data_IF_275760574181
#
_entry.id   IF_275760574181
#
_cell.length_a   1.000
_cell.length_b   1.000
_cell.length_c   1.000
_cell.angle_alpha   90.00
_cell.angle_beta   90.00
_cell.angle_gamma   90.00
#
_symmetry.space_group_name_H-M   'P 1'
#
loop_
_entity.id
_entity.type
_entity.pdbx_description
1 polymer ?
#
# COMPACT_ATOMS: atom_id res chain seq x y z
N UNK A 1 18.28 -60.78 12.36
CA UNK A 1 17.22 -59.43 12.29
C UNK A 1 18.24 -58.34 11.39
N UNK A 2 18.39 -58.50 10.06
CA UNK A 2 19.12 -56.78 9.78
C UNK A 2 19.93 -56.78 8.32
N UNK A 3 19.74 -57.83 7.00
CA UNK A 3 20.32 -57.47 5.69
C UNK A 3 19.41 -57.58 4.59
N UNK A 4 17.81 -56.99 4.77
CA UNK A 4 17.35 -57.01 3.39
C UNK A 4 17.17 -55.44 2.82
N UNK A 5 17.38 -54.84 3.56
CA UNK A 5 17.39 -53.27 3.25
C UNK A 5 17.85 -52.42 2.34
N UNK A 6 19.53 -52.84 2.44
CA UNK A 6 21.15 -52.40 1.66
C UNK A 6 20.64 -52.80 0.35
N UNK A 7 20.34 -54.34 -0.20
CA UNK A 7 20.18 -54.67 -1.37
C UNK A 7 19.05 -54.16 -2.34
N UNK A 8 17.90 -53.95 -1.93
CA UNK A 8 16.80 -53.14 -2.40
C UNK A 8 17.01 -51.69 -2.81
N UNK A 9 17.69 -51.29 -2.11
CA UNK A 9 18.04 -49.75 -2.01
C UNK A 9 19.22 -49.52 -3.60
N UNK A 10 19.86 -50.76 -3.57
CA UNK A 10 20.71 -50.52 -4.78
C UNK A 10 19.97 -50.91 -6.00
N UNK A 11 19.44 -51.62 -5.65
CA UNK A 11 18.48 -52.19 -6.75
C UNK A 11 17.84 -51.04 -7.68
N UNK A 12 16.90 -50.14 -6.19
CA UNK A 12 15.87 -49.03 -6.69
C UNK A 12 17.04 -47.64 -7.53
N UNK A 13 18.20 -47.52 -7.26
CA UNK A 13 19.23 -46.96 -7.54
C UNK A 13 19.34 -47.35 -8.82
N UNK A 14 19.95 -48.11 -9.62
CA UNK A 14 20.62 -49.54 -10.79
C UNK A 14 18.94 -49.13 -11.40
N UNK A 15 17.72 -49.44 -11.03
CA UNK A 15 16.49 -48.47 -11.76
C UNK A 15 16.20 -47.48 -12.36
N UNK A 16 16.42 -46.40 -11.31
CA UNK A 16 16.71 -44.89 -12.06
C UNK A 16 17.26 -44.76 -12.62
N UNK A 17 18.57 -45.07 -12.33
CA UNK A 17 20.11 -44.70 -13.46
C UNK A 17 19.51 -45.33 -14.61
N UNK A 18 18.86 -46.77 -15.06
CA UNK A 18 18.54 -47.71 -16.24
C UNK A 18 17.11 -46.64 -16.49
N UNK A 19 16.42 -46.13 -16.03
CA UNK A 19 15.45 -45.52 -16.55
C UNK A 19 15.89 -43.68 -16.89
N UNK A 20 16.78 -43.64 -16.14
CA UNK A 20 16.98 -41.89 -16.67
C UNK A 20 18.07 -42.28 -18.03
N UNK A 21 18.88 -43.29 -18.00
CA UNK A 21 19.62 -43.41 -19.30
C UNK A 21 18.77 -43.89 -20.42
N UNK A 22 17.67 -44.63 -20.42
CA UNK A 22 16.63 -44.90 -21.16
C UNK A 22 15.69 -43.15 -21.91
N UNK A 23 15.54 -43.09 -20.89
CA UNK A 23 14.74 -41.67 -21.14
C UNK A 23 16.09 -40.81 -21.87
N UNK A 24 17.47 -40.67 -21.09
CA UNK A 24 18.09 -39.69 -21.90
C UNK A 24 18.59 -40.32 -23.66
N UNK A 25 18.50 -41.65 -23.88
CA UNK A 25 18.91 -42.36 -25.28
C UNK A 25 17.29 -41.98 -25.81
N UNK A 26 16.52 -42.32 -25.31
CA UNK A 26 15.18 -41.95 -26.37
C UNK A 26 15.14 -40.19 -26.62
N UNK A 27 15.23 -39.62 -25.44
CA UNK A 27 15.63 -38.24 -26.03
C UNK A 27 16.93 -37.95 -27.27
N UNK A 28 17.91 -38.69 -27.29
CA UNK A 28 19.21 -38.52 -27.76
C UNK A 28 17.93 -39.29 -29.23
N UNK A 29 18.05 -39.97 -29.34
CA UNK A 29 16.82 -40.69 -30.36
C UNK A 29 16.15 -40.00 -31.51
N UNK A 30 15.06 -39.23 -30.57
CA UNK A 30 14.47 -37.84 -30.40
C UNK A 30 15.32 -37.16 -31.36
N UNK A 31 16.08 -36.82 -30.69
CA UNK A 31 17.14 -35.40 -31.10
C UNK A 31 18.08 -35.78 -32.61
N UNK A 32 18.05 -36.95 -32.23
CA UNK A 32 18.75 -37.40 -33.84
C UNK A 32 18.51 -37.85 -35.38
N UNK A 33 17.41 -38.08 -35.03
CA UNK A 33 16.33 -38.47 -36.30
C UNK A 33 16.48 -37.16 -37.05
N UNK A 34 16.77 -37.82 -38.28
CA UNK A 34 16.46 -36.49 -39.51
C UNK A 34 14.94 -36.00 -39.86
N UNK A 35 14.23 -36.18 -39.35
CA UNK A 35 12.76 -35.64 -39.61
C UNK A 35 12.38 -34.85 -38.34
N UNK A 36 12.38 -35.45 -37.33
CA UNK A 36 12.67 -34.23 -35.88
C UNK A 36 13.06 -32.92 -35.79
N UNK A 37 14.34 -33.28 -36.02
CA UNK A 37 15.61 -32.22 -36.19
C UNK A 37 15.14 -30.72 -36.92
N UNK A 38 14.50 -30.87 -38.00
CA UNK A 38 14.03 -30.02 -38.81
C UNK A 38 12.84 -29.07 -37.83
N UNK A 39 11.90 -30.13 -37.72
CA UNK A 39 10.83 -29.86 -36.65
C UNK A 39 11.03 -29.01 -35.81
N UNK A 40 11.88 -29.67 -35.00
CA UNK A 40 12.33 -29.13 -33.72
C UNK A 40 13.37 -27.53 -33.72
N UNK A 41 14.22 -27.77 -34.63
CA UNK A 41 14.74 -26.67 -35.06
C UNK A 41 13.71 -25.79 -35.53
N UNK A 42 12.77 -25.90 -36.58
CA UNK A 42 11.72 -24.97 -36.57
C UNK A 42 10.89 -24.14 -35.63
N UNK A 43 10.31 -24.75 -34.65
CA UNK A 43 9.32 -24.86 -33.46
C UNK A 43 11.05 -24.53 -32.53
N UNK A 44 11.83 -24.38 -32.31
CA UNK A 44 12.67 -23.61 -31.37
C UNK A 44 12.86 -21.88 -32.22
N UNK A 45 12.99 -22.31 -33.71
CA UNK A 45 13.13 -20.61 -34.14
C UNK A 45 11.59 -19.74 -34.26
N UNK A 46 10.78 -20.61 -33.98
CA UNK A 46 9.70 -19.88 -33.98
C UNK A 46 9.36 -19.26 -32.58
N UNK A 47 9.51 -20.35 -31.56
CA UNK A 47 9.55 -20.16 -30.17
C UNK A 47 10.50 -18.66 -29.93
N UNK A 48 11.85 -18.81 -30.41
CA UNK A 48 12.64 -17.93 -30.32
C UNK A 48 12.01 -16.39 -31.43
N UNK A 49 11.82 -16.76 -32.59
CA UNK A 49 11.03 -15.74 -32.75
C UNK A 49 9.69 -14.63 -32.04
N UNK A 50 9.01 -15.95 -31.86
CA UNK A 50 8.57 -15.27 -30.62
C UNK A 50 8.72 -14.58 -29.61
N UNK A 51 9.40 -15.07 -28.99
CA UNK A 51 10.03 -14.83 -27.82
C UNK A 51 10.65 -13.07 -27.99
N UNK A 52 11.60 -13.18 -29.25
CA UNK A 52 12.41 -11.85 -29.69
C UNK A 52 11.43 -10.53 -29.97
N UNK A 53 10.01 -10.99 -30.71
CA UNK A 53 9.05 -10.24 -31.16
C UNK A 53 7.79 -9.73 -29.84
N UNK A 54 8.32 -10.65 -28.80
CA UNK A 54 7.63 -10.23 -27.60
C UNK A 54 8.03 -9.36 -27.09
N UNK A 55 9.49 -9.35 -26.48
CA UNK A 55 10.29 -8.33 -25.67
C UNK A 55 10.01 -6.92 -26.87
N UNK A 56 10.58 -6.83 -28.02
CA UNK A 56 10.60 -5.85 -28.52
C UNK A 56 9.13 -5.19 -28.79
N UNK A 57 7.93 -5.54 -28.54
CA UNK A 57 6.77 -4.80 -28.21
C UNK A 57 6.65 -4.52 -26.59
N UNK A 58 7.32 -5.22 -25.83
CA UNK A 58 7.34 -4.34 -24.32
C UNK A 58 8.27 -3.77 -24.71
N UNK A 59 9.37 -3.36 -25.17
CA UNK A 59 9.99 -2.29 -25.06
C UNK A 59 9.13 -1.38 -25.98
N UNK A 60 8.77 -1.22 -27.08
CA UNK A 60 7.89 0.00 -27.57
C UNK A 60 6.63 -0.27 -26.91
N UNK A 61 5.96 -0.47 -26.32
CA UNK A 61 4.73 -0.56 -25.59
C UNK A 61 5.09 0.42 -24.52
N UNK A 62 6.09 0.33 -23.66
CA UNK A 62 6.79 0.84 -22.30
C UNK A 62 7.71 1.57 -21.69
N UNK A 63 8.89 1.53 -23.21
CA UNK A 63 9.80 2.36 -23.42
C UNK A 63 9.45 4.29 -23.55
N UNK A 64 8.09 4.30 -24.72
CA UNK A 64 7.56 5.51 -24.70
C UNK A 64 6.72 6.05 -23.70
N UNK A 65 6.23 4.88 -22.90
CA UNK A 65 5.42 5.51 -21.90
C UNK A 65 5.90 4.94 -20.54
N UNK A 66 6.74 5.40 -19.90
CA UNK A 66 7.47 4.87 -18.85
C UNK A 66 7.13 5.48 -17.62
N UNK A 67 5.64 6.77 -17.95
CA UNK A 67 5.50 7.55 -16.63
C UNK A 67 3.98 6.32 -16.84
N UNK A 68 3.68 6.18 -17.52
CA UNK A 68 2.20 5.37 -17.05
C UNK A 68 2.65 4.35 -16.46
N UNK A 69 3.61 3.59 -16.67
CA UNK A 69 4.03 2.35 -15.87
C UNK A 69 4.41 2.52 -14.35
N UNK A 70 5.11 3.42 -14.31
CA UNK A 70 5.57 4.26 -12.67
C UNK A 70 4.07 4.30 -11.77
N UNK A 71 3.25 5.36 -12.73
CA UNK A 71 2.12 5.69 -12.22
C UNK A 71 1.34 4.31 -11.80
N UNK A 72 1.36 3.60 -12.81
CA UNK A 72 0.49 2.13 -12.54
C UNK A 72 1.11 1.23 -11.99
N UNK A 73 2.08 1.24 -11.58
CA UNK A 73 2.71 0.50 -10.65
C UNK A 73 2.27 1.26 -9.28
N UNK A 74 2.38 2.48 -8.91
CA UNK A 74 2.24 3.55 -7.58
C UNK A 74 0.89 2.99 -7.11
N UNK A 75 0.15 3.19 -8.25
CA UNK A 75 -1.60 3.01 -8.20
C UNK A 75 -1.96 2.25 -7.12
N UNK A 76 -1.49 0.51 -8.12
CA UNK A 76 -1.31 -0.47 -8.02
C UNK A 76 -1.21 -0.96 -6.16
N UNK A 77 0.29 -0.83 -5.74
CA UNK A 77 0.27 -0.31 -4.53
C UNK A 77 -0.41 0.19 -3.68
N UNK A 78 -0.82 1.51 -4.08
CA UNK A 78 -1.82 2.04 -3.03
C UNK A 78 -3.36 1.22 -2.85
N UNK A 79 -3.84 0.91 -4.06
CA UNK A 79 -4.94 0.33 -3.95
C UNK A 79 -4.41 -0.82 -3.51
N UNK A 80 -3.75 -1.90 -3.18
CA UNK A 80 -3.35 -2.90 -2.78
C UNK A 80 -3.09 -2.93 -0.79
N UNK A 81 -2.87 -1.46 -0.43
CA UNK A 81 -2.30 -1.30 0.66
C UNK A 81 -3.83 -0.66 1.52
N UNK A 82 -4.56 0.45 0.83
CA UNK A 82 -6.24 0.23 0.88
C UNK A 82 -6.71 -0.75 1.09
N UNK A 83 -7.14 -1.67 0.02
CA UNK A 83 -7.83 -2.90 0.51
C UNK A 83 -7.89 -3.75 1.40
N UNK A 84 -6.38 -4.22 1.75
CA UNK A 84 -5.35 -4.80 2.71
C UNK A 84 -5.98 -3.72 4.32
N UNK A 85 -6.18 -2.95 4.14
CA UNK A 85 -6.63 -2.03 5.40
C UNK A 85 -7.93 -1.88 5.44
N UNK A 86 -9.07 -1.96 4.60
CA UNK A 86 -10.10 -1.60 4.91
C UNK A 86 -10.81 -3.07 4.86
N UNK A 87 -10.40 -3.97 4.18
CA UNK A 87 -11.18 -5.48 5.06
C UNK A 87 -10.56 -5.55 6.63
N UNK A 88 -9.59 -5.16 6.81
CA UNK A 88 -9.50 -5.78 8.42
C UNK A 88 -9.50 -4.59 9.18
N UNK A 89 -10.15 -3.48 8.84
CA UNK A 89 -11.01 -2.42 9.22
C UNK A 89 -12.86 -3.27 9.64
N UNK A 90 -13.26 -3.97 8.02
CA UNK A 90 -14.62 -4.02 8.44
C UNK A 90 -14.80 -5.68 8.58
N UNK A 91 -13.71 -6.27 8.12
CA UNK A 91 -13.45 -8.19 8.23
C UNK A 91 -13.84 -8.16 9.98
N UNK A 92 -13.97 -6.79 11.03
CA UNK A 92 -13.64 -7.03 12.28
C UNK A 92 -13.21 -8.98 13.05
N UNK A 93 -12.15 -9.01 12.32
CA UNK A 93 -12.27 -10.92 12.80
C UNK A 93 -11.41 -10.58 14.03
N UNK A 94 -12.56 -10.75 15.40
CA UNK A 94 -12.44 -11.23 16.78
C UNK A 94 -11.35 -12.33 16.92
N UNK A 95 -10.53 -11.98 16.16
CA UNK A 95 -9.23 -13.25 17.07
C UNK A 95 -9.10 -12.99 18.66
N UNK A 96 -10.12 -13.72 19.17
CA UNK A 96 -10.40 -14.09 20.28
C UNK A 96 -8.94 -13.59 21.34
N UNK A 97 -9.16 -12.92 22.24
CA UNK A 97 -8.18 -12.62 23.52
C UNK A 97 -7.04 -13.35 23.69
N UNK A 98 -5.79 -13.02 22.93
CA UNK A 98 -4.34 -12.98 22.90
C UNK A 98 -4.06 -12.22 24.70
N UNK A 99 -4.58 -12.52 25.65
CA UNK A 99 -3.80 -11.90 27.09
C UNK A 99 -2.58 -11.68 26.61
N UNK A 100 -1.76 -11.18 26.14
CA UNK A 100 -0.37 -10.33 25.68
C UNK A 100 -0.10 -9.69 27.07
N UNK A 101 0.33 -10.96 28.34
CA UNK A 101 1.14 -10.40 29.41
C UNK A 101 2.06 -10.14 28.60
N UNK A 102 2.79 -9.06 28.27
CA UNK A 102 4.03 -8.66 28.07
C UNK A 102 4.07 -7.34 28.10
N UNK A 103 4.85 -7.33 29.29
CA UNK A 103 6.21 -6.21 30.46
C UNK A 103 5.71 -4.57 28.85
N UNK A 104 5.41 -3.76 29.41
CA UNK A 104 5.00 -2.31 28.40
C UNK A 104 6.37 -2.14 27.78
N UNK A 105 6.24 -2.21 26.23
CA UNK A 105 7.47 -2.11 25.33
C UNK A 105 8.08 -0.74 25.67
N UNK A 106 9.73 -0.56 26.17
CA UNK A 106 9.95 0.76 26.33
C UNK A 106 9.73 1.66 24.99
N UNK A 107 8.80 2.06 25.21
CA UNK A 107 7.80 3.40 23.92
C UNK A 107 9.04 3.78 23.08
N UNK A 108 8.79 4.03 21.77
CA UNK A 108 9.81 4.76 20.90
C UNK A 108 9.62 5.87 21.18
N UNK A 109 11.18 6.61 20.88
CA UNK A 109 11.58 7.71 21.14
C UNK A 109 10.34 8.65 19.97
N UNK A 110 10.01 8.10 18.76
CA UNK A 110 9.14 8.64 17.77
C UNK A 110 7.70 8.35 18.66
N UNK A 111 7.17 7.96 18.98
CA UNK A 111 5.88 8.08 19.85
C UNK A 111 5.52 9.09 20.74
N UNK A 112 6.78 9.12 21.31
CA UNK A 112 6.88 10.65 22.13
C UNK A 112 6.48 12.00 21.54
N UNK A 113 7.50 11.86 20.79
CA UNK A 113 7.81 12.93 19.67
C UNK A 113 6.23 13.35 19.11
N UNK A 114 5.75 12.13 18.53
CA UNK A 114 3.97 12.60 17.65
C UNK A 114 2.69 12.66 18.64
N UNK A 115 2.92 12.18 20.13
CA UNK A 115 2.11 12.69 21.02
C UNK A 115 2.51 13.73 21.77
N UNK A 116 3.83 14.49 21.35
CA UNK A 116 3.97 15.93 22.06
C UNK A 116 3.26 16.97 20.88
N UNK A 117 3.11 16.24 19.58
CA UNK A 117 2.83 17.17 18.51
C UNK A 117 1.38 17.07 18.33
N UNK A 118 0.68 16.36 18.96
CA UNK A 118 -0.71 16.09 18.82
C UNK A 118 -1.47 17.47 20.34
N UNK A 119 -0.66 16.98 21.69
CA UNK A 119 -0.96 18.03 22.45
C UNK A 119 -0.46 19.54 21.90
N UNK A 120 0.35 20.02 21.00
CA UNK A 120 0.81 20.61 20.67
C UNK A 120 -0.15 21.67 19.59
N UNK A 121 -1.02 20.67 18.78
CA UNK A 121 -1.82 20.59 17.88
C UNK A 121 -3.15 20.85 18.52
N UNK A 122 -3.55 20.44 19.70
CA UNK A 122 -4.50 21.09 20.02
C UNK A 122 -4.83 22.02 20.67
N UNK A 123 -3.40 22.58 21.62
CA UNK A 123 -3.54 23.97 22.18
C UNK A 123 -2.85 24.50 21.64
N UNK A 124 -2.82 24.34 19.97
CA UNK A 124 -3.05 25.69 18.53
C UNK A 124 -4.36 25.78 18.13
N UNK A 125 -5.23 25.00 18.23
CA UNK A 125 -6.92 24.95 18.31
C UNK A 125 -7.30 25.84 19.18
N UNK A 126 -7.11 25.76 20.54
CA UNK A 126 -7.25 26.28 21.76
C UNK A 126 -7.02 28.09 21.29
N UNK A 127 -5.94 28.25 21.72
CA UNK A 127 -5.38 29.54 20.92
C UNK A 127 -5.91 30.21 19.54
N UNK A 128 -5.93 29.77 18.47
CA UNK A 128 -7.14 30.01 17.54
C UNK A 128 -8.32 30.54 18.09
N UNK A 129 -8.97 29.48 18.51
CA UNK A 129 -10.29 29.75 19.09
C UNK A 129 -10.93 30.97 20.12
N UNK A 130 -9.32 30.98 21.32
CA UNK A 130 -9.11 32.17 22.33
C UNK A 130 -9.04 33.47 21.77
N UNK A 131 -8.13 33.43 20.22
CA UNK A 131 -8.11 34.76 19.23
C UNK A 131 -9.77 35.29 19.28
N UNK A 132 -10.26 34.18 18.40
CA UNK A 132 -11.34 34.53 17.91
C UNK A 132 -12.65 34.68 18.71
N UNK A 133 -12.39 33.95 20.04
CA UNK A 133 -13.54 34.46 20.81
C UNK A 133 -13.32 35.63 21.65
N UNK A 134 -12.22 35.95 22.38
CA UNK A 134 -11.87 37.08 22.84
C UNK A 134 -11.30 37.96 21.98
N UNK A 135 -10.70 38.00 20.35
CA UNK A 135 -10.67 39.48 20.25
C UNK A 135 -11.49 39.92 19.10
N UNK A 136 -12.40 38.92 18.95
CA UNK A 136 -13.17 38.88 17.00
C UNK A 136 -14.56 39.18 17.54
N UNK A 137 -15.20 38.42 18.97
CA UNK A 137 -16.59 37.88 19.52
C UNK A 137 -16.43 39.17 20.41
N UNK A 138 -15.34 39.73 21.17
CA UNK A 138 -15.49 40.43 22.78
C UNK A 138 -15.76 39.66 23.81
N UNK A 139 -16.20 38.04 23.52
CA UNK A 139 -17.11 37.34 24.56
C UNK A 139 -15.59 36.67 25.59
N UNK A 140 -15.78 36.98 26.62
CA UNK A 140 -15.13 36.10 27.83
C UNK A 140 -15.82 34.88 28.28
N UNK A 141 -14.80 34.11 27.87
CA UNK A 141 -15.61 32.57 28.21
C UNK A 141 -14.48 32.01 29.70
N UNK A 142 -15.25 31.55 30.56
CA UNK A 142 -14.77 31.46 31.97
C UNK A 142 -14.78 29.63 32.13
N UNK A 143 -15.10 29.16 31.52
CA UNK A 143 -15.35 27.48 31.34
C UNK A 143 -13.99 27.00 31.67
N UNK A 144 -13.75 26.43 32.67
CA UNK A 144 -12.93 25.61 33.15
C UNK A 144 -12.76 24.16 32.37
N UNK A 145 -14.02 23.33 31.58
CA UNK A 145 -13.76 22.69 30.68
C UNK A 145 -14.35 23.43 29.35
N UNK A 146 -13.78 23.10 28.16
CA UNK A 146 -14.05 23.62 26.98
C UNK A 146 -14.22 22.28 25.73
N UNK A 147 -15.27 21.78 24.90
CA UNK A 147 -15.25 20.95 23.82
C UNK A 147 -14.71 21.77 22.74
N UNK A 148 -13.33 21.40 22.27
CA UNK A 148 -13.47 21.80 21.39
C UNK A 148 -13.51 20.97 19.55
N UNK A 149 -14.59 20.68 20.09
CA UNK A 149 -14.89 19.60 18.87
C UNK A 149 -15.55 20.52 17.66
N UNK A 150 -16.31 21.04 17.57
CA UNK A 150 -16.34 22.29 16.26
C UNK A 150 -15.20 22.99 15.38
N UNK A 151 -14.53 23.52 16.70
CA UNK A 151 -13.31 24.45 15.96
C UNK A 151 -12.08 23.17 15.44
N UNK A 152 -11.95 22.12 16.04
CA UNK A 152 -11.08 21.07 15.32
C UNK A 152 -11.61 20.51 14.11
N UNK A 153 -12.88 20.65 13.64
CA UNK A 153 -13.70 20.27 12.39
C UNK A 153 -13.03 21.33 11.28
N UNK A 154 -13.17 22.46 11.86
CA UNK A 154 -13.09 23.97 11.25
C UNK A 154 -11.74 23.82 10.84
N UNK A 155 -10.68 23.52 12.29
CA UNK A 155 -9.25 23.48 11.49
C UNK A 155 -8.67 22.70 10.49
N UNK A 156 -9.21 21.18 10.66
CA UNK A 156 -9.19 20.70 9.67
C UNK A 156 -9.38 20.91 8.26
N UNK A 157 -10.77 21.26 8.28
CA UNK A 157 -10.77 21.96 7.08
C UNK A 157 -9.98 23.05 6.64
N UNK A 158 -10.18 24.15 6.65
CA UNK A 158 -9.17 25.40 7.05
C UNK A 158 -7.61 24.91 6.61
N UNK A 159 -6.82 23.79 6.98
CA UNK A 159 -5.99 23.34 6.84
C UNK A 159 -5.84 22.29 5.49
N UNK A 160 -6.95 21.39 5.15
CA UNK A 160 -6.76 20.57 4.28
C UNK A 160 -6.85 21.49 2.87
N UNK A 161 -8.04 22.62 2.90
CA UNK A 161 -8.02 23.52 1.77
C UNK A 161 -6.35 24.58 1.35
N UNK A 162 -5.71 24.95 2.10
CA UNK A 162 -4.69 25.30 2.42
C UNK A 162 -3.11 24.94 1.62
N UNK A 163 -3.64 23.13 2.23
CA UNK A 163 -2.08 22.16 2.24
C UNK A 163 -2.79 22.27 0.76
N UNK A 164 -4.09 22.08 0.15
CA UNK A 164 -4.85 21.71 -1.56
C UNK A 164 -3.86 22.35 -2.71
N UNK A 165 -4.12 24.22 -2.30
CA UNK A 165 -3.82 24.90 -2.63
C UNK A 165 -2.00 25.18 -3.11
N UNK A 166 -1.92 24.35 -2.16
CA UNK A 166 0.18 24.69 -1.67
C UNK A 166 0.59 23.35 -2.29
N UNK A 167 -0.04 22.40 -2.36
CA UNK A 167 0.67 20.89 -3.22
C UNK A 167 -0.36 21.55 -4.75
N UNK A 168 -1.12 22.42 -5.35
CA UNK A 168 -1.46 22.53 -6.51
C UNK A 168 0.08 23.76 -7.37
N UNK A 169 -0.06 24.60 -6.15
CA UNK A 169 0.91 25.63 -6.47
C UNK A 169 2.67 24.95 -6.66
N UNK A 170 2.49 23.96 -5.51
CA UNK A 170 4.25 23.54 -5.52
C UNK A 170 4.33 22.67 -6.79
N UNK A 171 2.96 21.80 -7.50
CA UNK A 171 3.45 20.94 -8.70
C UNK A 171 3.83 21.98 -9.67
N UNK A 172 3.37 23.22 -9.98
CA UNK A 172 3.90 24.24 -10.81
C UNK A 172 4.94 24.94 -11.06
N UNK A 173 5.73 24.82 -9.81
CA UNK A 173 6.90 25.52 -9.69
C UNK A 173 7.74 24.43 -9.38
N UNK A 174 7.82 23.38 -8.91
CA UNK A 174 8.37 22.13 -8.78
C UNK A 174 7.88 20.74 -8.45
N UNK A 175 8.08 19.75 -9.13
CA UNK A 175 7.35 18.56 -9.23
C UNK A 175 8.43 17.93 -7.36
N UNK A 176 9.27 17.92 -7.58
CA UNK A 176 10.13 17.33 -6.26
C UNK A 176 9.83 18.30 -4.73
N UNK A 177 9.61 19.24 -4.98
CA UNK A 177 8.68 20.53 -4.02
C UNK A 177 7.38 19.56 -3.32
N UNK A 178 6.57 19.66 -4.34
CA UNK A 178 5.77 19.23 -4.48
C UNK A 178 5.94 17.29 -3.52
N UNK A 179 6.22 16.78 -3.96
CA UNK A 179 6.46 15.49 -3.41
C UNK A 179 6.97 15.29 -1.69
N UNK A 180 8.06 16.51 -1.99
CA UNK A 180 8.22 16.09 -0.40
C UNK A 180 7.45 16.93 0.58
N UNK A 181 6.28 18.20 0.14
CA UNK A 181 5.08 18.13 0.94
C UNK A 181 3.93 17.11 0.62
N UNK A 182 3.34 16.03 -0.23
CA UNK A 182 3.07 15.26 0.06
C UNK A 182 3.41 14.30 0.85
N UNK A 183 4.77 14.09 0.60
CA UNK A 183 5.37 12.92 1.92
C UNK A 183 5.37 13.47 3.10
N UNK A 184 5.39 14.70 3.47
CA UNK A 184 5.88 15.32 5.03
C UNK A 184 4.18 15.40 5.46
N UNK A 185 3.73 15.36 4.18
CA UNK A 185 1.99 14.99 5.29
C UNK A 185 1.75 13.72 5.26
N UNK A 186 2.26 12.52 4.76
CA UNK A 186 1.55 11.35 5.17
C UNK A 186 2.27 11.19 6.67
N UNK A 187 3.41 11.71 6.08
CA UNK A 187 4.43 11.24 7.47
C UNK A 187 4.01 11.80 8.46
N UNK A 188 3.45 13.22 8.66
CA UNK A 188 2.50 13.52 9.74
C UNK A 188 1.17 12.59 10.26
N UNK A 189 0.32 12.65 9.07
CA UNK A 189 -0.79 11.89 9.35
C UNK A 189 -1.06 10.64 9.85
N UNK A 190 -0.13 9.33 9.36
CA UNK A 190 0.09 8.35 9.72
C UNK A 190 0.45 7.93 11.33
N UNK A 191 1.49 8.36 11.44
CA UNK A 191 2.05 8.79 12.86
C UNK A 191 1.10 8.97 13.75
N UNK A 192 0.30 10.13 13.37
CA UNK A 192 -0.49 10.86 14.49
C UNK A 192 -1.60 10.52 15.04
N UNK A 193 -2.17 9.50 13.71
CA UNK A 193 -3.50 8.43 13.99
C UNK A 193 -2.67 6.88 15.29
N UNK A 194 -1.26 6.91 15.03
CA UNK A 194 -0.96 5.72 16.15
C UNK A 194 -1.08 6.36 17.37
N UNK A 195 -0.21 7.42 17.03
CA UNK A 195 -0.26 7.77 18.57
C UNK A 195 -1.12 8.27 19.50
N UNK A 196 -2.17 9.10 18.62
CA UNK A 196 -3.44 8.83 19.25
C UNK A 196 -4.25 7.84 19.54
N UNK A 197 -3.92 6.71 18.83
CA UNK A 197 -4.41 4.94 19.03
C UNK A 197 -4.26 4.28 20.67
N UNK A 198 -2.73 4.83 20.68
CA UNK A 198 -1.89 4.71 21.72
C UNK A 198 -1.91 5.18 23.08
N UNK A 199 -2.35 6.39 23.61
CA UNK A 199 -2.45 7.22 24.56
C UNK A 199 -3.33 6.71 25.50
N UNK A 200 -3.59 5.67 25.19
CA UNK A 200 -3.94 4.56 26.81
C UNK A 200 -3.14 3.64 27.01
N UNK A 201 -2.29 3.48 26.45
CA UNK A 201 -1.54 2.75 27.10
C UNK A 201 0.54 3.37 27.76
N UNK A 202 -0.18 4.55 27.71
CA UNK A 202 1.12 5.62 28.03
C UNK A 202 1.56 5.62 29.22
N UNK A 203 2.70 5.36 29.75
CA UNK A 203 2.88 5.47 31.21
C UNK A 203 2.22 6.46 31.96
N UNK A 204 2.30 6.47 33.36
CA UNK A 204 1.32 7.63 33.71
C UNK A 204 2.02 8.70 34.45
N UNK A 205 3.56 8.62 34.41
CA UNK A 205 4.11 9.47 34.90
C UNK A 205 4.35 10.50 33.91
N UNK A 206 4.10 9.83 32.28
CA UNK A 206 4.39 10.68 31.17
C UNK A 206 3.05 11.36 30.41
N UNK A 207 1.80 10.85 31.28
CA UNK A 207 0.70 11.15 30.86
C UNK A 207 0.17 12.20 32.05
N UNK A 208 1.09 12.90 33.12
CA UNK A 208 1.01 13.63 34.09
C UNK A 208 2.18 14.78 33.50
N UNK A 209 3.11 14.43 32.40
CA UNK A 209 4.05 15.24 32.06
C UNK A 209 3.61 16.28 30.80
N UNK A 210 2.79 15.37 30.24
CA UNK A 210 2.50 15.64 28.53
C UNK A 210 0.83 15.99 28.65
N UNK A 211 -0.15 15.97 29.85
CA UNK A 211 -0.97 16.64 30.44
C UNK A 211 -2.49 16.04 29.60
N UNK A 212 -1.91 14.54 28.70
CA UNK A 212 -2.81 14.13 27.52
C UNK A 212 -3.67 13.25 28.25
N UNK A 213 -4.86 12.68 28.59
CA UNK A 213 -5.59 11.29 29.14
C UNK A 213 -6.63 11.10 28.31
N UNK A 214 -7.21 10.05 28.75
CA UNK A 214 -8.35 9.47 27.91
C UNK A 214 -9.22 9.46 29.09
N UNK A 215 -10.56 9.83 29.06
CA UNK A 215 -11.60 10.18 29.40
C UNK A 215 -12.71 9.00 28.72
N UNK A 216 -13.30 8.18 29.69
CA UNK A 216 -13.87 7.23 29.02
C UNK A 216 -15.17 8.08 29.20
N UNK A 217 -16.18 7.84 28.10
CA UNK A 217 -16.14 7.16 26.84
C UNK A 217 -15.33 8.00 25.92
N UNK A 218 -14.20 7.56 25.71
CA UNK A 218 -13.82 8.18 23.91
C UNK A 218 -13.32 9.21 24.14
N UNK A 219 -13.41 10.06 25.16
CA UNK A 219 -12.69 11.83 25.03
C UNK A 219 -10.93 11.47 25.31
N UNK A 220 -10.34 12.56 24.20
CA UNK A 220 -9.21 13.18 24.57
C UNK A 220 -9.09 14.20 25.26
N UNK A 221 -8.68 14.22 26.59
CA UNK A 221 -8.41 15.48 27.42
C UNK A 221 -7.10 15.79 27.28
N UNK A 222 -6.32 16.97 27.36
CA UNK A 222 -5.31 17.88 27.26
C UNK A 222 -5.46 18.82 28.64
N UNK A 223 -4.53 18.74 29.07
CA UNK A 223 -4.66 19.81 30.29
C UNK A 223 -3.80 20.91 29.82
N UNK A 224 -3.89 22.54 29.58
CA UNK A 224 -3.22 23.16 29.49
C UNK A 224 -3.62 24.21 30.73
N UNK A 225 -2.26 24.45 31.19
CA UNK A 225 -2.54 25.29 32.99
C UNK A 225 -3.63 24.67 33.40
N UNK A 226 -4.73 25.52 33.71
CA UNK A 226 -6.12 25.33 34.56
C UNK A 226 -7.44 24.94 33.98
N UNK A 227 -7.07 24.94 32.22
CA UNK A 227 -8.24 24.54 31.76
C UNK A 227 -7.85 23.03 30.52
N UNK A 228 -9.07 22.51 30.93
CA UNK A 228 -9.10 21.44 30.66
C UNK A 228 -9.85 21.13 29.21
N UNK A 229 -9.20 20.72 28.24
CA UNK A 229 -9.64 20.69 27.00
C UNK A 229 -10.04 19.30 26.66
N UNK A 230 -11.06 19.16 25.68
CA UNK A 230 -12.15 17.82 25.53
C UNK A 230 -12.45 17.74 24.12
N UNK A 231 -11.72 16.34 23.46
CA UNK A 231 -11.74 16.61 22.04
C UNK A 231 -12.90 14.45 22.08
N UNK A 232 -13.69 14.56 21.36
CA UNK A 232 -14.13 13.39 21.20
C UNK A 232 -13.31 12.56 20.17
N UNK A 233 -12.90 11.34 20.29
CA UNK A 233 -12.44 10.62 19.48
C UNK A 233 -12.95 10.80 17.63
N UNK A 234 -13.88 10.42 17.91
CA UNK A 234 -14.66 10.10 16.60
C UNK A 234 -14.96 11.31 15.85
N UNK A 235 -14.92 12.41 16.27
CA UNK A 235 -14.71 14.05 16.12
C UNK A 235 -13.00 14.54 15.66
N UNK A 236 -12.04 13.64 16.12
CA UNK A 236 -10.41 13.86 15.54
C UNK A 236 -10.53 13.24 14.25
N UNK A 237 -10.96 11.54 13.94
CA UNK A 237 -10.88 11.06 12.42
C UNK A 237 -12.20 11.88 11.59
N UNK A 238 -13.23 12.36 12.30
CA UNK A 238 -13.74 12.87 11.12
C UNK A 238 -13.18 14.51 10.94
N UNK A 239 -12.57 14.79 11.69
CA UNK A 239 -12.30 16.10 10.88
C UNK A 239 -10.76 15.63 9.80
N UNK A 240 -10.09 14.31 10.44
CA UNK A 240 -9.03 14.15 9.39
C UNK A 240 -9.57 13.36 8.56
N UNK A 241 -10.65 13.07 7.71
CA UNK A 241 -11.22 12.30 7.30
C UNK A 241 -11.57 13.47 6.17
N UNK A 242 -12.81 14.33 6.55
CA UNK A 242 -13.06 15.87 6.42
C UNK A 242 -11.87 16.65 5.36
N UNK A 243 -10.64 16.84 5.92
CA UNK A 243 -9.68 17.32 5.83
C UNK A 243 -8.44 16.74 4.53
N UNK A 244 -8.29 15.50 4.84
CA UNK A 244 -7.88 14.58 3.77
C UNK A 244 -8.95 15.03 2.80
N UNK A 245 -10.10 14.73 2.56
CA UNK A 245 -11.21 14.09 1.22
C UNK A 245 -11.11 15.74 0.29
N UNK A 246 -10.99 16.91 1.51
CA UNK A 246 -11.43 17.55 0.54
C UNK A 246 -9.75 18.07 -0.20
N UNK A 247 -8.60 17.91 0.30
CA UNK A 247 -7.27 17.91 -0.57
C UNK A 247 -7.21 16.62 -1.76
N UNK A 248 -8.56 15.31 -1.39
CA UNK A 248 -8.14 14.79 -3.27
C UNK A 248 -8.86 15.67 -3.71
N UNK A 249 -10.07 15.81 -3.10
CA UNK A 249 -11.03 16.91 -4.34
C UNK A 249 -10.59 18.20 -4.77
N UNK A 250 -10.20 18.74 -4.12
CA UNK A 250 -9.28 20.44 -4.35
C UNK A 250 -7.87 19.85 -5.24
N UNK A 251 -7.16 18.79 -4.90
CA UNK A 251 -6.46 18.50 -6.18
C UNK A 251 -6.54 17.72 -7.38
N UNK A 252 -7.69 16.84 -7.28
CA UNK A 252 -8.14 16.46 -8.24
C UNK A 252 -8.56 17.46 -9.55
N UNK A 253 -9.50 18.76 -9.22
CA UNK A 253 -9.96 19.88 -9.37
C UNK A 253 -8.39 20.80 -10.23
N UNK A 254 -7.57 20.70 -9.37
CA UNK A 254 -6.19 21.97 -9.67
C UNK A 254 -5.39 20.86 -10.60
N UNK A 255 -5.20 19.26 -10.93
CA UNK A 255 -4.89 18.42 -11.70
C UNK A 255 -5.39 18.69 -13.10
N UNK A 256 -6.85 18.59 -13.22
CA UNK A 256 -7.76 18.77 -14.49
C UNK A 256 -7.08 20.56 -15.09
N UNK A 257 -7.32 21.32 -14.11
CA UNK A 257 -6.74 22.91 -14.65
C UNK A 257 -5.55 23.51 -14.97
N UNK A 258 -4.46 22.64 -14.25
CA UNK A 258 -3.07 22.52 -15.04
C UNK A 258 -2.78 21.76 -15.70
N UNK A 259 -3.75 21.08 -16.16
CA UNK A 259 -3.10 19.63 -17.28
C UNK A 259 -1.89 18.80 -16.35
N UNK A 260 -2.25 18.45 -14.91
CA UNK A 260 -0.92 17.80 -14.70
C UNK A 260 -0.52 16.27 -15.63
N UNK A 261 0.73 15.86 -15.39
CA UNK A 261 0.91 14.62 -15.69
C UNK A 261 0.55 13.62 -14.76
N UNK A 262 0.61 12.32 -15.77
CA UNK A 262 -0.55 10.96 -15.02
C UNK A 262 0.06 10.94 -13.59
N UNK A 263 1.50 10.77 -13.62
CA UNK A 263 1.96 10.80 -12.07
C UNK A 263 1.47 11.70 -10.63
N UNK A 264 1.08 12.94 -11.35
CA UNK A 264 0.28 13.43 -10.11
C UNK A 264 -0.84 12.91 -9.07
N UNK A 265 -1.74 12.22 -10.27
CA UNK A 265 -2.81 11.58 -9.87
C UNK A 265 -2.74 10.99 -8.35
N UNK A 266 -1.89 10.38 -8.62
CA UNK A 266 -1.21 9.68 -7.38
C UNK A 266 -1.87 10.30 -5.77
N UNK A 267 -1.28 12.02 -6.35
CA UNK A 267 -1.34 12.55 -4.93
C UNK A 267 -3.21 12.33 -4.41
N UNK A 268 -4.31 12.93 -5.42
CA UNK A 268 -5.52 13.22 -4.87
C UNK A 268 -6.01 11.60 -4.69
N UNK A 269 -5.54 10.43 -5.28
CA UNK A 269 -6.47 9.19 -4.95
C UNK A 269 -6.02 8.79 -3.32
N UNK A 270 -4.74 9.29 -3.12
CA UNK A 270 -4.25 9.00 -1.27
C UNK A 270 -4.86 9.50 -0.79
N UNK A 271 -5.04 10.66 -1.17
CA UNK A 271 -5.52 11.45 0.39
C UNK A 271 -7.27 10.68 0.09
N UNK A 272 -8.04 10.96 -1.00
CA UNK A 272 -9.37 10.34 -1.22
C UNK A 272 -9.35 8.95 0.06
N UNK A 273 -8.14 7.90 -0.84
CA UNK A 273 -8.38 6.46 0.48
C UNK A 273 -7.71 6.89 2.11
N UNK A 274 -6.85 7.86 2.02
CA UNK A 274 -6.21 8.29 3.48
C UNK A 274 -8.35 8.65 4.28
N UNK A 275 -9.13 9.67 3.42
CA UNK A 275 -10.40 10.35 3.73
C UNK A 275 -11.21 8.85 4.29
N UNK A 276 -10.93 7.65 3.18
CA UNK A 276 -12.08 6.70 3.32
C UNK A 276 -11.77 5.67 4.71
N UNK A 277 -10.35 4.93 4.65
CA UNK A 277 -10.27 4.80 5.72
C UNK A 277 -10.27 5.62 7.30
N UNK A 278 -10.36 6.72 7.19
CA UNK A 278 -10.38 7.66 8.68
C UNK A 278 -11.73 7.59 8.78
N UNK A 279 -12.87 8.03 7.77
CA UNK A 279 -14.18 7.95 8.00
C UNK A 279 -14.46 6.74 8.13
N UNK A 280 -14.23 5.27 8.29
CA UNK A 280 -13.93 4.18 8.54
C UNK A 280 -13.70 3.29 9.55
N UNK A 281 -12.82 3.97 10.25
CA UNK A 281 -12.06 4.21 12.18
C UNK A 281 -13.61 5.07 12.93
N UNK A 282 -13.72 5.90 12.37
CA UNK A 282 -14.42 6.82 13.06
C UNK A 282 -15.70 5.55 13.41
N UNK A 283 -16.46 4.90 12.76
CA UNK A 283 -17.02 3.76 13.00
C UNK A 283 -16.31 2.47 14.02
N UNK A 284 -15.38 2.40 14.03
CA UNK A 284 -15.22 0.74 13.71
C UNK A 284 -14.20 1.13 15.76
N UNK A 285 -13.36 2.31 15.79
CA UNK A 285 -12.79 2.64 16.76
C UNK A 285 -11.30 2.43 16.58
N UNK A 286 -10.42 3.49 17.03
CA UNK A 286 -8.79 3.81 17.11
C UNK A 286 -7.95 2.06 17.41
N UNK A 287 -8.68 1.32 18.22
CA UNK A 287 -8.50 0.43 18.48
C UNK A 287 -8.03 -0.73 17.53
N UNK A 288 -8.98 -0.83 16.78
CA UNK A 288 -8.91 -1.72 15.26
C UNK A 288 -7.52 -1.10 14.73
N UNK A 289 -7.10 -0.47 14.79
CA UNK A 289 -6.10 0.86 14.03
C UNK A 289 -4.52 0.00 14.29
N UNK A 290 -4.62 -0.29 15.62
CA UNK A 290 -3.50 -0.59 15.98
C UNK A 290 -3.05 -2.16 15.47
N UNK A 291 -4.04 -2.93 15.60
CA UNK A 291 -4.47 -4.39 15.95
C UNK A 291 -3.85 -4.35 13.55
N UNK A 292 -4.55 -3.28 12.98
CA UNK A 292 -4.17 -3.73 11.42
C UNK A 292 -2.93 -3.57 11.32
N UNK A 293 -2.31 -2.28 11.71
CA UNK A 293 -0.39 -1.89 12.05
C UNK A 293 0.05 -2.80 12.46
N UNK A 294 -0.11 -3.73 13.25
CA UNK A 294 0.65 -5.03 14.06
C UNK A 294 0.96 -5.80 12.59
N UNK A 295 -0.39 -6.23 11.47
CA UNK A 295 -0.05 -7.30 10.97
C UNK A 295 0.95 -7.01 9.37
N UNK A 296 1.98 -6.61 9.98
CA UNK A 296 3.07 -6.20 9.06
C UNK A 296 3.78 -7.51 7.93
N UNK A 297 3.46 -8.95 8.83
CA UNK A 297 3.67 -10.15 8.02
C UNK A 297 2.47 -10.36 6.73
N UNK A 298 1.20 -10.36 6.92
CA UNK A 298 0.89 -10.30 5.83
C UNK A 298 0.80 -9.03 4.99
N UNK A 299 0.68 -7.86 5.52
CA UNK A 299 1.08 -6.46 4.50
C UNK A 299 2.58 -6.95 3.61
N UNK A 300 3.58 -7.62 4.04
CA UNK A 300 4.68 -8.14 3.42
C UNK A 300 4.30 -8.93 2.49
N UNK A 301 3.85 -10.03 2.87
CA UNK A 301 3.24 -11.04 1.79
C UNK A 301 2.23 -10.85 0.71
N UNK A 302 1.45 -9.92 0.64
CA UNK A 302 0.61 -9.25 0.46
C UNK A 302 1.41 -8.29 -1.25
N UNK A 303 2.25 -7.45 -0.69
CA UNK A 303 3.19 -6.87 -1.44
C UNK A 303 4.17 -7.94 -2.77
N UNK A 304 4.92 -8.78 -1.72
CA UNK A 304 5.57 -9.98 -2.56
C UNK A 304 4.63 -10.60 -3.70
N UNK A 305 3.39 -10.81 -3.58
CA UNK A 305 2.56 -11.07 -4.72
C UNK A 305 1.92 -10.38 -5.65
N UNK A 306 2.22 -8.92 -5.74
CA UNK A 306 1.94 -8.19 -6.39
C UNK A 306 3.16 -7.72 -7.62
N UNK A 307 4.55 -8.23 -7.43
CA UNK A 307 5.41 -8.46 -7.96
C UNK A 307 5.96 -9.31 -8.84
N UNK A 308 5.55 -10.75 -8.77
CA UNK A 308 5.68 -11.17 -9.85
C UNK A 308 4.13 -11.23 -10.95
N UNK A 309 3.52 -10.77 -10.19
CA UNK A 309 2.20 -10.39 -10.94
C UNK A 309 2.34 -9.30 -12.17
N UNK A 310 3.14 -8.32 -11.61
CA UNK A 310 3.03 -6.57 -12.51
C UNK A 310 4.12 -7.51 -13.39
N UNK A 311 5.15 -8.19 -13.01
CA UNK A 311 6.17 -8.39 -13.66
C UNK A 311 6.00 -9.34 -15.02
N UNK A 312 4.99 -10.31 -14.58
CA UNK A 312 4.18 -11.11 -15.62
C UNK A 312 3.19 -10.47 -16.73
N UNK A 313 2.17 -9.94 -15.63
CA UNK A 313 1.47 -8.77 -16.60
C UNK A 313 2.11 -7.54 -17.58
N UNK A 314 3.56 -7.35 -17.59
CA UNK A 314 4.26 -6.09 -18.65
C UNK A 314 4.37 -7.38 -19.54
N UNK A 315 5.43 -8.61 -19.45
CA UNK A 315 5.49 -9.60 -20.31
C UNK A 315 4.01 -10.07 -21.01
N UNK A 316 2.80 -10.12 -20.49
CA UNK A 316 1.76 -10.61 -21.06
C UNK A 316 1.30 -9.41 -22.30
N UNK A 317 1.79 -8.32 -21.67
CA UNK A 317 1.02 -7.40 -22.76
C UNK A 317 1.57 -7.16 -24.27
N UNK A 318 3.25 -7.20 -23.74
CA UNK A 318 3.88 -7.95 -25.31
C UNK A 318 3.24 -9.42 -25.95
N UNK A 319 2.95 -10.34 -25.11
CA UNK A 319 2.55 -11.14 -25.82
C UNK A 319 1.05 -11.07 -26.10
N UNK A 320 0.05 -10.45 -25.94
CA UNK A 320 -1.33 -10.00 -26.42
C UNK A 320 -0.62 -9.15 -27.63
N UNK A 321 -0.17 -8.17 -27.52
CA UNK A 321 0.43 -7.21 -28.64
C UNK A 321 0.95 -8.23 -30.17
N UNK A 322 1.61 -9.22 -29.61
CA UNK A 322 2.34 -10.03 -30.58
C UNK A 322 0.69 -11.06 -31.12
N UNK A 323 0.06 -11.32 -30.53
CA UNK A 323 -1.30 -12.13 -30.88
C UNK A 323 -2.04 -10.94 -31.63
N UNK A 324 -2.52 -9.94 -31.63
CA UNK A 324 -3.35 -9.16 -31.86
C UNK A 324 -2.43 -8.48 -33.51
N UNK A 325 -1.07 -8.83 -33.43
CA UNK A 325 -0.27 -8.49 -34.91
C UNK A 325 -0.46 -9.58 -35.76
N UNK A 326 -0.76 -11.08 -35.20
CA UNK A 326 -0.39 -12.07 -36.15
C UNK A 326 -2.13 -12.27 -36.63
N UNK A 327 -3.47 -11.45 -35.71
CA UNK A 327 -4.63 -11.80 -36.26
C UNK A 327 -4.91 -10.49 -36.75
N UNK A 328 -3.86 -9.51 -37.40
CA UNK A 328 -4.20 -8.55 -37.64
C UNK A 328 -4.79 -7.71 -37.27
N UNK A 329 -5.44 -7.21 -36.15
CA UNK A 329 -6.46 -6.65 -35.24
C UNK A 329 -5.60 -5.18 -34.68
N UNK A 330 -6.14 -4.14 -35.32
CA UNK A 330 -5.71 -2.94 -35.21
C UNK A 330 -5.92 -2.62 -34.11
N UNK A 331 -5.04 -2.37 -32.54
CA UNK A 331 -5.35 -2.15 -31.14
C UNK A 331 -4.81 -1.55 -30.89
N UNK A 332 -4.82 0.16 -30.48
CA UNK A 332 -4.25 1.49 -29.73
C UNK A 332 -3.18 0.45 -28.30
N UNK A 333 -1.95 1.00 -28.50
CA UNK A 333 -1.43 0.41 -27.37
C UNK A 333 -2.25 1.03 -25.82
N UNK A 334 -2.82 2.26 -26.04
CA UNK A 334 -3.00 2.90 -24.76
C UNK A 334 -4.38 1.99 -24.20
N UNK A 335 -5.17 1.20 -25.41
CA UNK A 335 -6.46 0.48 -24.35
C UNK A 335 -5.46 -1.06 -23.97
N UNK A 336 -4.39 -1.69 -24.13
CA UNK A 336 -3.34 -2.22 -23.87
C UNK A 336 -2.87 -2.15 -22.57
N UNK A 337 -1.91 -0.75 -22.16
CA UNK A 337 -2.28 -0.32 -21.14
C UNK A 337 -3.21 -0.33 -19.93
N UNK A 338 -4.08 0.21 -20.47
CA UNK A 338 -5.11 0.51 -19.80
C UNK A 338 -5.75 -1.03 -19.05
N UNK A 339 -5.97 -2.12 -20.25
CA UNK A 339 -6.71 -3.29 -19.53
C UNK A 339 -5.50 -3.64 -18.92
N UNK A 340 -4.57 -3.68 -19.35
CA UNK A 340 -3.33 -4.29 -17.94
C UNK A 340 -3.14 -3.62 -16.92
N UNK A 341 -3.37 -2.40 -16.55
CA UNK A 341 -3.35 -1.36 -15.19
C UNK A 341 -4.76 -1.83 -14.13
N UNK A 342 -5.65 -2.18 -15.05
CA UNK A 342 -6.96 -2.28 -14.69
C UNK A 342 -6.95 -4.16 -14.19
N UNK A 343 -5.88 -4.48 -14.44
CA UNK A 343 -5.46 -6.26 -14.62
C UNK A 343 -4.93 -6.24 -12.86
N UNK A 344 -4.14 -4.86 -12.69
CA UNK A 344 -3.23 -4.59 -11.61
C UNK A 344 -3.93 -4.39 -10.64
N UNK A 345 -5.28 -3.33 -10.88
CA UNK A 345 -5.69 -3.01 -9.79
C UNK A 345 -6.86 -4.06 -9.53
N UNK A 346 -7.07 -5.20 -9.99
CA UNK A 346 -7.83 -6.04 -9.11
C UNK A 346 -7.08 -6.81 -8.36
N UNK A 347 -6.07 -7.20 -9.18
CA UNK A 347 -5.40 -7.71 -8.45
C UNK A 347 -4.56 -7.55 -7.10
N UNK A 348 -4.35 -6.34 -7.20
CA UNK A 348 -4.30 -5.79 -5.86
C UNK A 348 -5.22 -5.71 -5.16
N UNK A 349 -6.47 -5.28 -5.49
CA UNK A 349 -7.66 -5.62 -4.44
C UNK A 349 -7.78 -6.94 -3.88
N UNK A 350 -7.20 -8.42 -5.13
CA UNK A 350 -7.91 -9.28 -4.58
C UNK A 350 -6.39 -9.86 -3.38
N UNK A 351 -5.28 -9.06 -3.67
CA UNK A 351 -4.51 -9.55 -2.85
C UNK A 351 -4.28 -9.23 -1.46
N UNK A 352 -4.73 -7.44 -1.21
CA UNK A 352 -5.40 -7.01 -0.35
C UNK A 352 -6.67 -7.81 0.49
N UNK A 353 -7.58 -8.53 -0.30
CA UNK A 353 -8.57 -9.28 0.78
C UNK A 353 -8.01 -10.60 0.64
N UNK A 354 -7.43 -10.99 0.15
CA UNK A 354 -6.77 -12.42 0.46
C UNK A 354 -5.78 -13.19 1.15
N UNK A 355 -5.11 -11.56 1.70
CA UNK A 355 -3.45 -11.51 2.31
C UNK A 355 -3.41 -12.50 3.40
N UNK A 356 -4.86 -12.78 4.35
CA UNK A 356 -4.20 -13.84 5.43
C UNK A 356 -4.81 -15.02 5.09
N UNK A 357 -4.67 -15.21 3.73
CA UNK A 357 -4.81 -16.92 3.38
C UNK A 357 -3.53 -17.38 3.00
N UNK A 358 -2.53 -16.27 2.60
CA UNK A 358 -1.34 -16.68 1.92
C UNK A 358 -0.70 -17.23 2.81
N UNK A 359 0.25 -18.35 2.62
CA UNK A 359 0.84 -19.58 3.31
C UNK A 359 2.40 -18.60 3.04
N UNK A 360 2.78 -18.14 5.04
CA UNK A 360 4.04 -17.87 4.72
C UNK A 360 5.23 -19.18 4.72
N UNK A 361 6.01 -19.51 3.93
CA UNK A 361 6.83 -20.28 3.69
C UNK A 361 8.09 -20.12 2.58
N UNK A 362 9.30 -20.53 3.56
CA UNK A 362 10.66 -20.29 2.56
C UNK A 362 10.36 -20.28 1.57
N UNK A 363 9.76 -21.86 1.17
CA UNK A 363 9.48 -22.71 -0.59
C UNK A 363 8.54 -21.80 -0.79
N UNK A 364 7.53 -20.82 -0.49
CA UNK A 364 6.53 -20.20 -1.08
C UNK A 364 7.20 -19.11 -1.55
N UNK A 365 8.40 -18.63 -0.62
CA UNK A 365 8.76 -17.09 -1.01
C UNK A 365 9.71 -17.47 -2.19
N UNK A 366 10.31 -18.38 -2.20
CA UNK A 366 11.31 -19.01 -3.37
C UNK A 366 10.68 -19.01 -4.06
N UNK A 367 9.74 -19.66 -4.87
CA UNK A 367 8.65 -19.92 -5.70
C UNK A 367 8.08 -18.17 -6.18
N UNK A 368 7.88 -17.54 -5.63
CA UNK A 368 7.22 -16.05 -5.89
C UNK A 368 8.33 -15.02 -6.61
N UNK A 369 9.68 -15.64 -5.66
CA UNK A 369 10.77 -14.69 -6.37
C UNK A 369 11.39 -15.50 -7.57
N UNK A 370 11.35 -16.59 -7.93
CA UNK A 370 11.62 -17.31 -8.89
C UNK A 370 10.66 -17.07 -10.27
N UNK A 371 9.43 -16.80 -9.87
CA UNK A 371 8.13 -16.19 -10.70
C UNK A 371 8.83 -15.07 -11.19
N UNK A 372 8.77 -13.68 -9.74
CA UNK A 372 9.21 -12.81 -10.86
C UNK A 372 10.27 -12.63 -11.95
N UNK A 373 11.06 -13.16 -11.43
CA UNK A 373 12.72 -13.27 -12.29
C UNK A 373 12.75 -13.92 -13.71
N UNK A 374 11.73 -14.98 -13.73
CA UNK A 374 11.40 -15.37 -15.23
C UNK A 374 10.88 -14.72 -16.28
N UNK A 375 10.02 -13.29 -16.33
CA UNK A 375 9.85 -12.70 -16.84
C UNK A 375 10.71 -11.57 -17.33
N UNK A 376 11.13 -11.30 -16.01
CA UNK A 376 12.80 -10.45 -16.79
C UNK A 376 14.21 -11.14 -17.39
N UNK A 377 13.97 -12.20 -16.83
CA UNK A 377 15.07 -12.90 -17.79
C UNK A 377 14.99 -13.42 -19.30
N UNK A 378 13.12 -13.51 -19.49
CA UNK A 378 13.12 -13.68 -20.80
C UNK A 378 13.03 -12.18 -22.09
N UNK A 379 12.92 -11.18 -21.01
CA UNK A 379 12.75 -9.63 -21.45
C UNK A 379 14.62 -9.50 -21.94
N UNK A 380 15.59 -10.15 -20.86
CA UNK A 380 16.96 -10.46 -21.53
C UNK A 380 17.25 -10.91 -22.69
N UNK A 381 16.64 -12.30 -22.66
CA UNK A 381 17.17 -12.82 -23.84
C UNK A 381 16.92 -12.01 -25.51
N UNK A 382 18.25 -11.89 -25.70
CA UNK A 382 17.71 -10.75 -27.02
C UNK A 382 19.03 -11.74 -27.96
#
# INVERSE_FOLDING_TARGET
MSTSSGKARKVLVVLISCLLVISLLVLYSLFNNKYTKPICSMIISETLSFLNETTRNVGEIYWSNAEYLWTSILLSVEVYLFAFILIRLVSGKLITDEKSKKSPPKHSRLLYFFTIVIRRFITFINDLRETYVYVILNRRDTSREIDLGYYYLVTCLTLGITLSILVVISYEYSQILMWIIFLTCLFMIFPSIIAISKIDELDQDLKNIIGVSWRAPGEIVVRDGDVLLSIREGIILLGLSIGTGIVGIITTLGAILIKASLIFTIVPATFDMISLITALMEFTGLKVVLRVMRDIEGLGIGLLNLLPIVSWSIYGGGIICVLLHRFKWITSIDLILTFIASIWILIAMLSGTLSGHFKCSLKSLAKRIILFIIPLLLLLVH
#
